data_IF_250139373885
#
_entry.id   IF_250139373885
#
_cell.length_a   1.000
_cell.length_b   1.000
_cell.length_c   1.000
_cell.angle_alpha   90.00
_cell.angle_beta   90.00
_cell.angle_gamma   90.00
#
_symmetry.space_group_name_H-M   'P 1'
#
loop_
_entity.id
_entity.type
_entity.pdbx_description
1 polymer ?
#
# COMPACT_ATOMS: atom_id res chain seq x y z
N UNK A 1 82.89 -7.83 4.60
CA UNK A 1 82.25 -7.61 3.28
C UNK A 1 80.71 -8.15 2.98
N UNK A 2 79.76 -6.27 3.29
CA UNK A 2 78.44 -6.49 3.09
C UNK A 2 77.66 -6.94 1.89
N UNK A 3 76.64 -7.91 1.94
CA UNK A 3 76.22 -8.41 1.29
C UNK A 3 74.76 -8.10 1.55
N UNK A 4 73.84 -6.89 0.70
CA UNK A 4 72.71 -6.26 1.04
C UNK A 4 71.94 -7.14 -0.03
N UNK A 5 70.69 -7.84 0.52
CA UNK A 5 69.49 -8.61 0.12
C UNK A 5 68.36 -7.60 0.12
N UNK A 6 68.00 -7.01 -1.53
CA UNK A 6 67.26 -6.37 -1.45
C UNK A 6 65.52 -7.39 -1.80
N UNK A 7 64.47 -6.97 -0.48
CA UNK A 7 63.27 -7.88 -0.69
C UNK A 7 62.53 -7.09 -1.41
N UNK A 8 61.78 -7.40 -2.46
CA UNK A 8 60.99 -7.32 -3.58
C UNK A 8 59.66 -7.64 -2.93
N UNK A 9 58.99 -6.20 -1.89
CA UNK A 9 57.92 -6.59 -1.65
C UNK A 9 56.54 -6.42 -3.21
N UNK A 10 56.08 -7.58 -3.32
CA UNK A 10 54.98 -7.55 -4.22
C UNK A 10 54.02 -7.53 -3.43
N UNK A 11 53.27 -6.07 -3.48
CA UNK A 11 51.78 -5.34 -3.13
C UNK A 11 50.61 -6.30 -4.14
N UNK A 12 49.99 -7.61 -3.84
CA UNK A 12 48.89 -7.55 -4.09
C UNK A 12 47.88 -6.60 -3.70
N UNK A 13 47.75 -5.97 -4.68
CA UNK A 13 46.11 -5.13 -5.07
C UNK A 13 45.22 -5.90 -4.94
N UNK A 14 44.25 -6.44 -3.83
CA UNK A 14 42.88 -6.81 -3.58
C UNK A 14 42.03 -5.90 -4.34
N UNK A 15 41.77 -6.07 -5.68
CA UNK A 15 40.20 -5.11 -6.25
C UNK A 15 39.31 -5.91 -5.28
N UNK A 16 39.01 -5.24 -4.49
CA UNK A 16 37.48 -5.34 -3.55
C UNK A 16 36.91 -4.53 -4.24
N UNK A 17 36.18 -4.90 -5.56
CA UNK A 17 34.76 -4.79 -6.10
C UNK A 17 33.86 -4.43 -4.88
N UNK A 18 33.64 -3.49 -4.58
CA UNK A 18 32.51 -3.25 -3.64
C UNK A 18 31.35 -3.32 -4.61
N UNK A 19 30.70 -4.07 -4.21
CA UNK A 19 29.32 -4.09 -4.69
C UNK A 19 28.50 -2.88 -4.47
N UNK A 20 28.40 -1.70 -4.63
CA UNK A 20 27.59 -1.24 -4.40
C UNK A 20 26.43 -1.31 -4.83
N UNK A 21 25.80 -2.23 -4.12
CA UNK A 21 24.24 -2.60 -3.95
C UNK A 21 23.59 -0.86 -2.73
N UNK A 22 23.30 0.00 -3.09
CA UNK A 22 22.87 1.58 -2.74
C UNK A 22 21.31 0.52 -2.28
N UNK A 23 22.19 -0.04 -0.97
CA UNK A 23 20.82 -0.18 -0.31
C UNK A 23 20.43 1.29 0.15
N UNK A 24 19.29 1.96 -0.11
CA UNK A 24 19.42 3.09 0.43
C UNK A 24 18.51 2.93 1.88
N UNK A 25 19.38 2.74 2.68
CA UNK A 25 19.28 2.66 3.62
C UNK A 25 18.72 4.35 4.29
N UNK A 26 17.19 4.01 4.52
CA UNK A 26 16.18 5.32 4.72
C UNK A 26 16.47 5.24 6.29
N UNK A 27 17.74 6.01 6.38
CA UNK A 27 17.76 6.05 7.95
C UNK A 27 16.36 7.36 8.50
N UNK A 28 15.24 6.68 9.46
CA UNK A 28 14.14 7.27 9.66
C UNK A 28 14.34 8.76 9.91
N UNK A 29 14.15 9.82 9.22
CA UNK A 29 14.68 11.30 9.61
C UNK A 29 13.26 11.40 10.91
N UNK A 30 14.23 12.43 11.92
CA UNK A 30 13.34 12.80 13.12
C UNK A 30 11.94 13.53 13.03
N UNK A 31 12.28 13.50 11.59
CA UNK A 31 10.64 13.98 11.03
C UNK A 31 9.76 13.02 10.06
N UNK A 32 10.41 11.85 9.87
CA UNK A 32 9.57 10.61 9.53
C UNK A 32 8.28 10.10 10.86
N UNK A 33 7.46 10.29 10.46
CA UNK A 33 6.54 9.20 10.97
C UNK A 33 6.49 8.08 10.63
N UNK A 34 6.51 7.12 11.70
CA UNK A 34 6.17 5.43 11.09
C UNK A 34 5.60 4.91 11.86
N UNK A 35 4.97 3.92 12.11
CA UNK A 35 3.81 3.20 12.58
C UNK A 35 4.36 1.96 13.73
N UNK A 36 5.93 2.05 13.78
CA UNK A 36 6.54 0.95 14.29
C UNK A 36 6.18 1.08 16.05
N UNK A 37 6.07 2.16 16.69
CA UNK A 37 4.78 2.76 18.26
C UNK A 37 3.68 1.83 18.15
N UNK A 38 3.03 1.11 16.79
CA UNK A 38 1.85 0.72 17.19
C UNK A 38 2.32 -0.86 17.25
N UNK A 39 1.51 -1.45 18.54
CA UNK A 39 2.34 -3.04 18.96
C UNK A 39 1.10 -4.09 18.11
N UNK A 40 1.15 -5.04 17.79
CA UNK A 40 0.51 -5.83 17.14
C UNK A 40 1.57 -7.05 17.47
N UNK A 41 0.51 -7.88 18.66
CA UNK A 41 0.70 -8.99 19.11
C UNK A 41 1.19 -10.19 18.76
N UNK A 42 1.04 -10.32 17.13
CA UNK A 42 1.26 -11.59 16.67
C UNK A 42 1.83 -10.91 15.28
N UNK A 43 3.22 -11.67 14.42
CA UNK A 43 3.32 -11.67 13.40
C UNK A 43 2.10 -12.26 11.99
N UNK A 44 1.88 -11.86 11.52
CA UNK A 44 0.86 -11.25 10.13
C UNK A 44 -0.25 -11.20 10.85
N UNK A 45 -0.26 -10.26 11.48
CA UNK A 45 -1.81 -10.28 12.19
C UNK A 45 -2.34 -8.35 11.53
N UNK A 46 -3.36 -8.14 12.39
CA UNK A 46 -3.94 -6.67 12.51
C UNK A 46 -4.29 -6.23 13.63
N UNK A 47 -4.48 -5.30 13.76
CA UNK A 47 -5.73 -4.91 14.66
C UNK A 47 -6.67 -3.41 14.39
N UNK A 48 -7.65 -3.43 14.75
CA UNK A 48 -8.69 -2.60 14.36
C UNK A 48 -9.23 -1.64 15.61
N UNK A 49 -8.52 -0.41 16.35
CA UNK A 49 -8.92 0.23 17.40
C UNK A 49 -10.42 0.20 17.65
N UNK A 50 -11.22 0.31 18.31
CA UNK A 50 -11.96 0.96 18.84
C UNK A 50 -11.81 2.45 18.61
N UNK A 51 -12.21 3.08 18.34
CA UNK A 51 -12.98 4.84 18.04
C UNK A 51 -11.48 5.27 17.30
N UNK A 52 -10.26 5.15 16.94
CA UNK A 52 -9.70 5.57 15.81
C UNK A 52 -8.04 5.07 17.19
N UNK A 53 -7.24 5.85 16.53
CA UNK A 53 -5.75 5.89 17.34
C UNK A 53 -4.80 6.98 16.86
N UNK A 54 -3.43 7.34 17.70
CA UNK A 54 -3.03 8.47 17.33
C UNK A 54 -1.49 7.87 17.35
N UNK A 55 -0.53 8.43 16.59
CA UNK A 55 0.28 8.30 16.00
C UNK A 55 1.03 9.73 16.20
N UNK A 56 1.84 9.93 17.01
CA UNK A 56 3.23 11.00 16.68
C UNK A 56 2.34 12.51 16.53
N UNK A 57 1.14 13.12 16.96
CA UNK A 57 0.28 13.78 17.22
C UNK A 57 -0.58 14.11 15.64
N UNK A 58 -0.63 12.84 14.82
CA UNK A 58 -1.64 12.45 14.20
C UNK A 58 -2.91 11.40 14.54
N UNK A 59 -4.12 11.72 14.10
CA UNK A 59 -5.08 10.79 14.86
C UNK A 59 -6.11 10.50 13.50
N UNK A 60 -6.02 8.95 13.28
CA UNK A 60 -6.42 8.10 12.65
C UNK A 60 -7.92 7.71 12.81
N UNK A 61 -9.18 8.05 12.17
CA UNK A 61 -10.31 7.84 12.18
C UNK A 61 -10.50 5.95 12.03
N UNK A 62 -11.39 5.40 12.81
CA UNK A 62 -11.21 4.23 13.05
C UNK A 62 -12.93 3.72 12.97
N UNK A 63 -13.84 3.04 11.92
CA UNK A 63 -15.29 3.16 12.15
C UNK A 63 -15.28 1.65 12.14
N UNK A 64 -15.95 0.36 13.15
CA UNK A 64 -15.93 -0.58 13.37
C UNK A 64 -17.60 -1.36 13.21
N UNK A 65 -17.39 -2.20 12.64
CA UNK A 65 -18.58 -2.36 12.84
C UNK A 65 -18.82 -3.45 14.30
N UNK A 66 -20.13 -3.90 14.68
CA UNK A 66 -20.72 -5.04 15.78
C UNK A 66 -19.71 -6.31 16.08
N UNK A 67 -19.01 -6.75 14.87
CA UNK A 67 -18.71 -7.83 14.51
C UNK A 67 -17.10 -7.57 14.58
N UNK A 68 -16.70 -6.71 14.44
CA UNK A 68 -15.22 -6.11 14.76
C UNK A 68 -14.75 -6.16 13.71
N UNK A 69 -15.21 -6.02 12.45
CA UNK A 69 -14.89 -5.23 11.09
C UNK A 69 -14.60 -4.30 10.80
N UNK A 70 -13.38 -4.14 10.32
CA UNK A 70 -13.33 -2.45 9.50
C UNK A 70 -14.27 -2.13 8.43
N UNK A 71 -15.20 -0.99 8.90
CA UNK A 71 -15.85 -0.47 7.76
C UNK A 71 -16.04 0.86 7.18
N UNK A 72 -14.86 1.22 7.83
CA UNK A 72 -14.44 3.00 7.19
C UNK A 72 -13.04 3.47 8.05
N UNK A 73 -12.31 3.66 7.62
CA UNK A 73 -11.13 4.14 7.87
C UNK A 73 -9.65 3.93 8.01
N UNK A 74 -9.13 3.53 9.25
CA UNK A 74 -7.98 2.87 9.10
C UNK A 74 -7.55 2.17 11.00
N UNK A 75 -7.05 1.07 10.09
CA UNK A 75 -6.15 -0.24 10.88
C UNK A 75 -4.94 -0.46 11.05
N UNK A 76 -4.21 -0.63 11.60
CA UNK A 76 -2.83 -1.27 11.49
C UNK A 76 -2.61 -2.92 11.31
N UNK A 77 -1.63 -3.54 10.57
CA UNK A 77 -1.04 -4.52 9.97
C UNK A 77 0.29 -4.60 9.84
N UNK A 78 0.91 -6.08 10.15
CA UNK A 78 2.16 -6.14 9.43
C UNK A 78 1.78 -7.89 8.91
N UNK A 79 0.76 -7.88 7.86
CA UNK A 79 0.28 -8.83 7.13
C UNK A 79 0.74 -8.58 5.70
N UNK A 80 1.64 -9.74 4.99
CA UNK A 80 2.57 -9.49 3.69
C UNK A 80 2.05 -10.95 2.96
N UNK A 81 0.78 -11.13 2.86
CA UNK A 81 0.15 -12.18 2.07
C UNK A 81 0.08 -12.25 0.82
N UNK A 82 0.57 -12.61 -0.20
CA UNK A 82 0.54 -12.50 -2.02
C UNK A 82 0.17 -14.12 -2.12
N UNK A 83 -0.59 -14.96 -1.56
CA UNK A 83 -0.81 -16.55 -1.97
C UNK A 83 -1.81 -16.01 -2.69
N UNK A 84 -2.24 -17.08 -3.90
CA UNK A 84 -3.37 -17.25 -4.16
C UNK A 84 -4.05 -18.62 -4.41
N UNK A 85 -3.73 -19.46 -3.27
CA UNK A 85 -4.00 -20.39 -2.55
C UNK A 85 -4.53 -20.30 -1.23
N UNK A 86 -6.05 -20.94 -0.92
CA UNK A 86 -6.62 -20.32 0.02
C UNK A 86 -7.82 -21.42 0.61
N UNK A 87 -7.90 -22.13 1.95
CA UNK A 87 -8.42 -23.54 2.26
C UNK A 87 -10.13 -23.26 2.12
N UNK A 88 -10.41 -21.94 2.41
CA UNK A 88 -11.38 -21.50 2.76
C UNK A 88 -11.27 -19.84 2.52
N UNK A 89 -13.17 -19.37 2.20
CA UNK A 89 -13.24 -17.76 1.66
C UNK A 89 -13.29 -16.78 2.40
N UNK A 90 -13.76 -17.19 3.97
CA UNK A 90 -13.08 -16.05 5.23
C UNK A 90 -11.68 -16.18 5.67
N UNK A 91 -10.83 -17.13 5.62
CA UNK A 91 -9.50 -17.30 5.73
C UNK A 91 -8.97 -16.23 4.50
N UNK A 92 -9.15 -16.59 3.65
CA UNK A 92 -9.00 -15.88 2.17
C UNK A 92 -9.11 -14.19 2.19
N UNK A 93 -10.56 -13.74 2.41
CA UNK A 93 -10.40 -12.64 2.76
C UNK A 93 -9.87 -12.03 4.01
N UNK A 94 -9.56 -12.08 4.82
CA UNK A 94 -9.14 -11.96 6.25
C UNK A 94 -7.37 -11.85 5.97
N UNK A 95 -6.86 -12.86 5.35
CA UNK A 95 -5.60 -12.38 5.10
C UNK A 95 -5.37 -11.79 3.97
N UNK A 96 -5.95 -11.40 2.53
CA UNK A 96 -5.79 -10.27 1.64
C UNK A 96 -6.38 -9.39 2.15
N UNK A 97 -7.19 -8.77 2.74
CA UNK A 97 -7.90 -7.72 2.71
C UNK A 97 -7.08 -6.52 3.88
N UNK A 98 -6.42 -7.12 4.49
CA UNK A 98 -5.29 -6.86 5.54
C UNK A 98 -3.99 -6.47 5.17
N UNK A 99 -3.80 -6.84 4.31
CA UNK A 99 -2.19 -7.35 3.66
C UNK A 99 -2.02 -6.20 2.31
N UNK A 100 -0.62 -6.29 2.67
CA UNK A 100 -0.02 -5.19 1.27
C UNK A 100 0.27 -6.19 0.58
N UNK A 101 0.30 -6.05 -0.72
CA UNK A 101 0.83 -6.55 -2.18
C UNK A 101 2.27 -5.79 -2.02
N UNK A 102 2.88 -6.19 -2.13
CA UNK A 102 4.65 -5.88 -1.83
C UNK A 102 5.46 -6.82 -2.23
N UNK A 103 6.29 -6.67 -3.04
CA UNK A 103 7.23 -7.56 -2.94
C UNK A 103 8.54 -7.13 -2.02
N UNK A 104 8.70 -6.32 -1.84
CA UNK A 104 9.81 -5.52 -0.47
C UNK A 104 8.68 -5.56 0.72
N UNK A 105 9.17 -6.25 1.78
CA UNK A 105 9.06 -5.51 3.49
C UNK A 105 8.83 -4.28 3.25
N UNK A 106 8.07 -3.64 4.20
CA UNK A 106 7.95 -2.11 4.61
C UNK A 106 9.25 -1.76 6.05
N UNK A 107 10.06 -1.41 5.89
CA UNK A 107 11.37 -0.57 6.60
C UNK A 107 10.75 -1.22 8.33
N UNK A 108 9.14 -1.10 8.92
CA UNK A 108 8.65 -0.57 10.21
C UNK A 108 8.46 -1.78 10.89
N UNK A 109 7.93 -2.92 9.62
CA UNK A 109 7.42 -3.95 10.14
C UNK A 109 5.39 -3.61 10.35
N UNK A 110 5.44 -2.46 10.58
CA UNK A 110 3.57 -2.21 10.90
C UNK A 110 3.57 -1.15 9.44
N UNK A 111 2.34 -1.27 9.06
CA UNK A 111 1.91 -0.04 8.13
C UNK A 111 0.40 0.17 8.48
N UNK A 112 -0.35 1.17 7.55
CA UNK A 112 -1.94 0.80 7.76
C UNK A 112 -2.69 0.10 6.86
N UNK A 113 -3.36 0.20 7.02
CA UNK A 113 -4.67 -0.42 6.23
C UNK A 113 -5.79 0.31 6.15
N UNK A 114 -6.31 1.14 4.94
CA UNK A 114 -7.50 2.07 5.00
C UNK A 114 -8.43 1.03 4.46
N UNK A 115 -9.34 1.10 5.27
CA UNK A 115 -11.35 1.11 3.72
C UNK A 115 -11.54 2.91 3.79
N UNK A 116 -12.12 3.14 2.57
CA UNK A 116 -12.47 4.13 2.27
C UNK A 116 -14.19 3.91 1.86
N UNK A 117 -14.35 4.14 2.81
CA UNK A 117 -16.14 4.61 3.05
C UNK A 117 -16.55 5.91 2.69
N UNK A 118 -17.29 6.24 1.89
CA UNK A 118 -18.05 8.38 1.86
C UNK A 118 -16.28 8.69 2.80
N UNK A 119 -16.72 9.72 3.80
CA UNK A 119 -15.57 10.38 4.22
C UNK A 119 -14.75 10.11 5.55
N UNK A 120 -15.15 8.74 6.28
CA UNK A 120 -14.87 7.87 6.81
C UNK A 120 -13.15 7.42 6.64
N UNK A 121 -12.20 7.74 5.60
CA UNK A 121 -10.95 7.74 5.63
C UNK A 121 -10.15 8.84 5.24
N UNK A 122 -10.29 9.43 7.22
CA UNK A 122 -8.89 10.81 7.11
C UNK A 122 -8.31 10.26 8.44
N UNK A 123 -7.45 11.69 8.58
CA UNK A 123 -6.93 11.59 10.22
C UNK A 123 -6.91 13.05 10.27
N UNK A 124 -6.62 13.41 11.61
CA UNK A 124 -5.99 14.78 11.94
C UNK A 124 -5.02 15.28 12.21
N UNK A 125 -4.53 16.38 12.62
CA UNK A 125 -3.03 16.88 13.29
C UNK A 125 -3.53 17.47 14.32
N UNK A 126 -2.72 17.44 15.49
CA UNK A 126 -2.80 18.13 16.53
C UNK A 126 -2.68 19.36 16.46
N UNK A 127 -1.22 19.55 15.48
CA UNK A 127 -1.09 20.90 15.30
C UNK A 127 -1.33 20.97 13.68
N UNK A 128 -1.61 21.60 13.11
CA UNK A 128 -1.50 21.91 11.88
C UNK A 128 0.15 21.80 11.04
N UNK A 129 0.37 20.54 9.76
CA UNK A 129 1.33 20.32 9.25
C UNK A 129 1.62 20.58 7.81
N UNK A 130 2.80 20.36 6.98
CA UNK A 130 2.73 20.15 5.62
C UNK A 130 3.40 18.87 5.50
N UNK A 131 2.84 18.56 4.46
CA UNK A 131 3.16 16.79 4.70
C UNK A 131 3.90 16.54 3.05
N UNK A 132 5.14 16.25 3.24
CA UNK A 132 6.04 16.57 2.21
C UNK A 132 5.46 14.91 0.90
N UNK A 133 5.39 14.14 1.64
CA UNK A 133 5.03 12.44 0.76
C UNK A 133 4.62 11.66 2.17
N UNK A 134 3.76 10.71 1.42
CA UNK A 134 3.41 9.65 1.94
C UNK A 134 3.91 8.17 1.35
N UNK A 135 4.08 7.18 1.82
CA UNK A 135 4.17 6.00 0.75
C UNK A 135 2.74 5.39 0.43
N UNK A 136 2.33 4.94 -0.01
CA UNK A 136 1.02 4.13 -0.63
C UNK A 136 1.05 2.72 -1.64
N UNK A 137 0.42 2.03 -1.23
CA UNK A 137 0.21 0.79 -1.95
C UNK A 137 -0.91 0.37 -2.35
N UNK A 138 -1.35 -1.08 -2.96
CA UNK A 138 -1.97 -1.68 -2.86
C UNK A 138 -2.53 -2.63 -2.14
N UNK A 139 -3.40 -2.81 -1.16
CA UNK A 139 -4.00 -4.46 -0.09
C UNK A 139 -3.59 -5.36 -1.46
N UNK A 140 -3.59 -6.56 -1.14
CA UNK A 140 -3.70 -7.96 -1.65
C UNK A 140 -4.94 -8.39 -2.45
N UNK A 141 -6.14 -7.85 -1.24
CA UNK A 141 -6.99 -8.29 -2.24
C UNK A 141 -7.67 -7.00 -3.22
N UNK A 142 -7.16 -5.46 -3.58
CA UNK A 142 -7.40 -4.82 -4.20
C UNK A 142 -7.02 -5.22 -5.72
N UNK A 143 -5.24 -5.60 -5.34
CA UNK A 143 -4.53 -6.20 -6.33
C UNK A 143 -5.02 -7.40 -7.10
N UNK A 144 -5.50 -8.40 -6.32
CA UNK A 144 -6.13 -9.33 -6.92
C UNK A 144 -7.50 -9.71 -7.99
N UNK A 145 -8.30 -8.03 -6.83
CA UNK A 145 -9.89 -8.34 -7.86
C UNK A 145 -9.02 -7.07 -9.51
N UNK A 146 -8.50 -6.66 -9.57
CA UNK A 146 -7.90 -5.56 -10.34
C UNK A 146 -7.50 -6.83 -11.95
N UNK A 147 -6.36 -7.39 -11.30
CA UNK A 147 -5.48 -8.39 -12.02
C UNK A 147 -6.23 -9.68 -12.57
N UNK A 148 -7.43 -10.37 -11.91
CA UNK A 148 -7.73 -11.54 -11.79
C UNK A 148 -9.25 -11.18 -12.09
N UNK A 149 -9.69 -10.12 -11.67
CA UNK A 149 -11.44 -10.26 -11.82
C UNK A 149 -12.12 -11.26 -10.88
N UNK A 150 -13.49 -11.88 -11.29
CA UNK A 150 -14.21 -13.28 -10.39
C UNK A 150 -13.48 -14.53 -10.73
N UNK A 151 -12.51 -14.45 -11.98
CA UNK A 151 -12.46 -15.79 -12.07
C UNK A 151 -10.99 -15.89 -11.21
N UNK A 152 -10.70 -15.06 -9.98
CA UNK A 152 -9.54 -15.31 -8.96
C UNK A 152 -10.38 -16.82 -7.81
N UNK A 153 -9.96 -17.50 -7.99
CA UNK A 153 -10.40 -18.64 -6.63
C UNK A 153 -11.80 -18.82 -6.87
N UNK A 154 -12.42 -19.43 -8.07
CA UNK A 154 -13.62 -20.23 -8.17
C UNK A 154 -13.64 -21.30 -7.91
N UNK A 155 -14.57 -22.13 -7.68
CA UNK A 155 -14.24 -23.27 -7.64
C UNK A 155 -15.04 -24.35 -8.96
N UNK A 156 -14.80 -23.17 -10.54
CA UNK A 156 -14.45 -23.74 -11.53
C UNK A 156 -13.14 -23.84 -11.68
N UNK A 157 -12.87 -25.40 -12.81
CA UNK A 157 -10.67 -25.22 -12.99
C UNK A 157 -10.72 -24.07 -13.05
N UNK A 158 -9.51 -23.99 -11.76
CA UNK A 158 -8.76 -22.79 -11.86
C UNK A 158 -7.65 -22.88 -13.22
N UNK A 159 -8.20 -21.92 -13.84
CA UNK A 159 -6.93 -21.16 -14.79
C UNK A 159 -5.66 -21.25 -14.21
N UNK A 160 -4.28 -21.82 -14.56
CA UNK A 160 -2.81 -21.69 -14.20
C UNK A 160 -2.82 -20.22 -13.94
N UNK A 161 -2.69 -19.96 -12.70
CA UNK A 161 -1.85 -18.34 -12.81
C UNK A 161 -0.90 -18.29 -13.38
N UNK A 162 -1.12 -17.03 -14.81
CA UNK A 162 -0.03 -16.88 -15.56
C UNK A 162 1.47 -16.42 -15.25
N UNK A 163 1.36 -16.14 -13.87
CA UNK A 163 2.83 -15.48 -12.84
C UNK A 163 2.91 -16.81 -12.17
N UNK A 164 2.19 -17.50 -11.86
CA UNK A 164 2.54 -18.83 -11.05
C UNK A 164 2.24 -20.07 -11.73
N UNK A 165 2.80 -20.58 -13.05
CA UNK A 165 2.07 -21.11 -13.35
C UNK A 165 1.84 -23.02 -13.11
N UNK A 166 2.07 -23.20 -12.15
CA UNK A 166 2.49 -24.63 -11.14
C UNK A 166 1.38 -24.72 -9.85
N UNK A 167 0.71 -23.30 -9.90
CA UNK A 167 -0.16 -23.52 -8.50
C UNK A 167 -1.77 -23.19 -9.34
N UNK A 168 -2.60 -24.00 -8.89
CA UNK A 168 -3.94 -23.89 -9.34
C UNK A 168 -4.28 -22.54 -8.31
N UNK A 169 -5.23 -21.51 -8.57
CA UNK A 169 -6.21 -20.82 -7.67
C UNK A 169 -6.37 -21.09 -6.80
N UNK A 170 -6.27 -20.83 -5.51
CA UNK A 170 -7.48 -21.39 -4.51
C UNK A 170 -9.10 -21.07 -4.44
N UNK A 171 -9.38 -21.64 -4.27
CA UNK A 171 -10.79 -21.23 -3.63
C UNK A 171 -11.36 -19.74 -3.00
N UNK A 172 -11.81 -19.15 -3.52
CA UNK A 172 -12.34 -17.59 -2.91
C UNK A 172 -13.14 -16.81 -4.52
N UNK A 173 -13.98 -16.11 -3.61
CA UNK A 173 -15.23 -15.42 -4.27
C UNK A 173 -15.35 -13.90 -3.74
N UNK A 174 -15.47 -13.41 -5.25
CA UNK A 174 -15.66 -11.75 -4.95
C UNK A 174 -16.98 -11.76 -4.07
N UNK A 175 -16.41 -11.07 -2.81
CA UNK A 175 -17.61 -10.01 -2.25
C UNK A 175 -18.27 -8.68 -2.63
N UNK A 176 -18.04 -8.18 -3.55
CA UNK A 176 -18.48 -7.30 -4.41
C UNK A 176 -19.77 -7.82 -4.89
N UNK A 177 -21.33 -7.02 -5.03
CA UNK A 177 -22.52 -7.46 -5.51
C UNK A 177 -22.13 -7.55 -6.78
N UNK A 178 -22.40 -8.19 -8.02
CA UNK A 178 -22.01 -8.32 -9.30
C UNK A 178 -20.43 -8.77 -9.91
N UNK A 179 -19.79 -8.77 -8.80
CA UNK A 179 -18.57 -9.54 -9.37
C UNK A 179 -17.57 -8.24 -9.17
N UNK A 180 -16.49 -8.30 -9.72
CA UNK A 180 -15.13 -7.74 -10.30
C UNK A 180 -14.83 -7.89 -11.57
N UNK A 181 -14.56 -6.85 -12.51
CA UNK A 181 -14.06 -7.40 -13.65
C UNK A 181 -12.44 -7.05 -13.84
N UNK A 182 -11.64 -7.87 -14.53
CA UNK A 182 -10.21 -7.81 -14.37
C UNK A 182 -9.92 -6.99 -15.45
N UNK A 183 -8.90 -5.99 -15.02
CA UNK A 183 -8.91 -4.67 -15.01
C UNK A 183 -7.92 -4.78 -16.49
N UNK A 184 -8.52 -4.36 -17.94
CA UNK A 184 -7.73 -3.76 -19.34
C UNK A 184 -7.46 -2.73 -19.62
N UNK A 185 -7.59 -2.36 -20.80
CA UNK A 185 -6.98 -1.24 -21.63
C UNK A 185 -8.21 0.02 -21.26
N UNK A 186 -7.84 1.12 -20.87
CA UNK A 186 -8.33 1.81 -20.18
C UNK A 186 -9.02 2.09 -18.94
N UNK A 187 -8.81 1.51 -17.83
CA UNK A 187 -8.94 1.03 -16.70
C UNK A 187 -8.37 1.71 -15.82
N UNK A 188 -8.46 2.01 -14.89
CA UNK A 188 -7.71 2.46 -13.47
C UNK A 188 -8.65 2.74 -12.40
N UNK A 189 -7.84 2.66 -11.06
CA UNK A 189 -8.10 2.68 -9.73
C UNK A 189 -7.28 3.98 -9.04
N UNK A 190 -7.73 4.48 -8.91
CA UNK A 190 -7.05 6.30 -8.18
C UNK A 190 -7.47 6.53 -7.04
N UNK A 191 -6.14 6.88 -6.18
CA UNK A 191 -6.48 7.28 -4.70
C UNK A 191 -6.39 9.02 -5.00
N UNK A 192 -7.87 9.77 -4.67
CA UNK A 192 -7.38 11.12 -4.21
C UNK A 192 -7.44 11.53 -2.68
N UNK A 193 -6.33 12.40 -2.95
CA UNK A 193 -5.96 12.76 -1.02
C UNK A 193 -6.68 14.09 -1.10
N UNK A 194 -7.32 14.76 -0.48
CA UNK A 194 -8.04 16.50 -0.16
C UNK A 194 -7.22 16.71 1.40
N UNK A 195 -6.81 17.88 1.16
CA UNK A 195 -6.01 18.80 2.61
C UNK A 195 -7.50 19.31 2.93
N UNK A 196 -7.19 19.59 4.90
CA UNK A 196 -8.32 20.47 4.64
C UNK A 196 -7.58 21.82 6.21
N UNK A 197 -7.44 22.93 6.16
CA UNK A 197 -7.53 23.94 7.29
C UNK A 197 -8.52 24.67 7.45
N UNK A 198 -9.07 24.56 9.34
CA UNK A 198 -10.11 24.70 9.19
C UNK A 198 -11.35 24.53 8.74
N UNK A 199 -11.83 23.55 8.14
CA UNK A 199 -12.55 23.00 7.91
C UNK A 199 -12.48 23.42 5.99
N UNK A 200 -11.86 24.40 5.57
CA UNK A 200 -11.51 24.59 4.19
C UNK A 200 -10.46 23.65 3.30
N UNK A 201 -10.92 23.51 2.18
CA UNK A 201 -10.13 22.62 1.29
C UNK A 201 -9.26 23.16 1.10
N UNK A 202 -8.17 23.00 0.91
CA UNK A 202 -6.51 24.14 0.96
C UNK A 202 -5.88 23.26 -0.80
N UNK A 203 -5.97 21.81 -1.46
CA UNK A 203 -5.49 21.38 -2.17
C UNK A 203 -6.18 19.67 -2.39
N UNK A 204 -6.06 19.18 -3.45
CA UNK A 204 -6.25 17.48 -3.79
C UNK A 204 -4.93 17.06 -4.59
N UNK A 205 -4.54 15.80 -4.32
CA UNK A 205 -3.32 15.49 -5.19
C UNK A 205 -4.55 13.87 -5.67
N UNK A 206 -3.99 13.74 -7.10
CA UNK A 206 -4.50 12.32 -6.94
C UNK A 206 -3.33 11.68 -7.30
N UNK A 207 -3.53 10.20 -7.63
CA UNK A 207 -2.67 9.04 -7.36
C UNK A 207 -3.40 7.60 -8.12
N UNK A 208 -2.30 7.04 -9.54
CA UNK A 208 -3.19 5.83 -9.73
C UNK A 208 -2.15 4.92 -9.27
N UNK A 209 -3.02 4.14 -8.46
CA UNK A 209 -2.53 2.87 -7.76
C UNK A 209 -2.84 1.85 -8.77
N UNK A 210 -3.83 1.71 -9.92
CA UNK A 210 -3.63 1.19 -11.33
C UNK A 210 -3.74 2.26 -12.32
N UNK A 211 -3.54 1.95 -13.31
CA UNK A 211 -3.32 2.90 -14.38
C UNK A 211 -2.90 2.00 -16.04
N UNK A 212 -4.72 1.40 -16.84
CA UNK A 212 -4.51 0.36 -17.56
C UNK A 212 -3.96 1.76 -19.07
N UNK A 213 -3.43 1.02 -20.11
CA UNK A 213 -3.00 1.72 -21.36
C UNK A 213 -4.05 2.29 -21.52
N UNK A 214 -4.11 3.56 -22.42
CA UNK A 214 -4.71 4.52 -22.66
C UNK A 214 -5.85 5.44 -21.68
N UNK A 215 -6.07 5.21 -20.56
CA UNK A 215 -6.43 6.09 -19.06
C UNK A 215 -6.00 7.26 -19.16
N UNK A 216 -4.51 7.36 -18.98
CA UNK A 216 -3.71 8.58 -18.61
C UNK A 216 -3.50 9.32 -20.21
N UNK A 217 -3.99 10.17 -20.61
CA UNK A 217 -4.36 10.67 -21.26
C UNK A 217 -2.73 11.67 -22.02
N UNK A 218 -2.30 11.89 -21.29
CA UNK A 218 -0.71 12.95 -20.49
C UNK A 218 0.43 11.09 -21.33
N UNK A 219 0.34 10.16 -21.00
CA UNK A 219 1.09 8.89 -20.41
C UNK A 219 0.09 7.74 -21.26
N UNK A 220 -0.25 7.51 -22.18
CA UNK A 220 -1.11 6.82 -23.10
C UNK A 220 -0.13 5.31 -22.75
N UNK A 221 0.79 5.09 -22.84
CA UNK A 221 1.27 3.55 -22.82
C UNK A 221 1.64 3.39 -21.56
N UNK A 222 1.57 4.43 -20.09
CA UNK A 222 1.37 3.70 -19.13
C UNK A 222 0.36 2.19 -18.73
N UNK A 223 0.67 1.46 -18.49
CA UNK A 223 0.40 -0.05 -18.35
C UNK A 223 0.61 -0.44 -17.01
N UNK A 224 0.43 -0.55 -15.95
CA UNK A 224 0.13 -0.90 -14.23
C UNK A 224 -0.83 -0.90 -13.15
N UNK A 225 -0.05 -1.87 -13.20
CA UNK A 225 -0.98 -1.82 -11.37
C UNK A 225 0.29 -2.19 -10.23
N UNK A 226 0.03 -1.12 -8.88
CA UNK A 226 1.13 -0.99 -8.57
C UNK A 226 1.06 -2.12 -7.15
N UNK A 227 2.42 -2.64 -6.93
CA UNK A 227 2.71 -4.01 -6.93
C UNK A 227 3.70 -3.49 -5.57
N UNK A 228 4.05 -2.64 -5.23
CA UNK A 228 4.84 -2.09 -4.09
C UNK A 228 4.98 -0.65 -3.71
N UNK A 229 5.61 -0.35 -2.59
CA UNK A 229 5.57 1.38 -2.02
C UNK A 229 6.09 2.25 -2.81
N UNK A 230 4.90 3.01 -3.31
CA UNK A 230 5.23 4.30 -3.91
C UNK A 230 4.65 5.05 -3.55
N UNK A 231 5.55 6.43 -3.17
CA UNK A 231 5.98 7.51 -3.49
C UNK A 231 4.76 8.55 -3.53
N UNK A 232 3.96 9.08 -2.74
CA UNK A 232 3.05 10.12 -3.08
C UNK A 232 3.41 11.28 -2.42
N UNK A 233 3.53 12.32 -3.38
CA UNK A 233 4.05 14.01 -2.93
C UNK A 233 2.62 14.40 -2.48
N UNK A 234 3.09 14.94 -1.54
CA UNK A 234 1.47 15.93 -0.83
C UNK A 234 1.97 17.37 -0.73
N UNK A 235 2.73 17.88 -0.93
CA UNK A 235 3.27 18.97 -0.50
C UNK A 235 2.49 20.31 -1.49
N UNK A 236 1.46 20.20 -2.46
CA UNK A 236 0.56 20.44 -3.35
C UNK A 236 -0.75 21.01 -2.16
N UNK A 237 -0.63 20.35 -1.04
CA UNK A 237 -1.88 19.77 -0.49
C UNK A 237 -1.55 21.49 0.75
N UNK A 238 -0.09 22.27 0.73
CA UNK A 238 -0.11 22.98 1.70
C UNK A 238 -0.36 22.54 3.35
N UNK A 239 -0.38 23.40 4.09
CA UNK A 239 -0.53 23.30 5.70
C UNK A 239 -2.06 22.89 5.86
N UNK A 240 -2.22 21.70 6.41
CA UNK A 240 -3.34 20.99 6.47
C UNK A 240 -3.43 20.53 8.02
N UNK A 241 -4.47 20.50 8.75
CA UNK A 241 -5.51 19.89 9.84
C UNK A 241 -5.82 18.86 9.86
N UNK A 242 -6.25 18.32 8.96
CA UNK A 242 -7.14 17.04 8.37
C UNK A 242 -6.93 16.86 6.56
N UNK A 243 -7.10 15.50 6.50
CA UNK A 243 -6.59 15.32 5.31
C UNK A 243 -7.62 13.92 5.27
N UNK A 244 -8.55 13.67 3.69
CA UNK A 244 -9.45 13.23 3.63
C UNK A 244 -8.55 11.89 2.26
N UNK A 245 -9.32 10.32 2.29
CA UNK A 245 -8.66 9.79 1.21
C UNK A 245 -10.03 9.41 0.45
N UNK A 246 -10.12 9.55 -0.79
CA UNK A 246 -11.31 8.62 -1.62
C UNK A 246 -10.69 8.04 -2.28
N UNK A 247 -11.15 6.86 -3.00
CA UNK A 247 -10.93 6.45 -4.09
C UNK A 247 -11.63 6.28 -5.14
N UNK A 248 -11.73 5.98 -6.11
CA UNK A 248 -12.58 5.92 -7.41
C UNK A 248 -11.44 4.69 -8.73
N UNK A 249 -13.00 3.74 -9.12
CA UNK A 249 -12.33 2.63 -10.33
C UNK A 249 -13.01 2.96 -11.34
N UNK A 250 -12.85 2.53 -12.66
CA UNK A 250 -13.82 2.19 -13.72
C UNK A 250 -14.63 1.48 -13.63
N UNK A 251 -14.06 0.08 -12.89
CA UNK A 251 -15.01 -0.98 -12.20
C UNK A 251 -16.14 -0.54 -11.31
N UNK A 252 -17.12 -0.25 -12.15
CA UNK A 252 -18.48 0.19 -11.74
C UNK A 252 -19.85 -0.56 -12.07
N UNK A 253 -21.04 -0.92 -10.72
CA UNK A 253 -22.14 -1.16 -11.38
C UNK A 253 -23.23 0.27 -10.90
N UNK A 254 -23.35 0.81 -12.08
CA UNK A 254 -23.66 2.39 -11.60
C UNK A 254 -22.68 2.98 -11.04
N UNK A 255 -23.59 3.93 -9.71
CA UNK A 255 -22.26 4.55 -9.12
C UNK A 255 -21.66 3.98 -8.12
N UNK A 256 -21.83 2.42 -8.39
CA UNK A 256 -21.12 1.91 -6.69
C UNK A 256 -19.92 0.93 -7.83
N UNK A 257 -18.52 1.49 -6.80
CA UNK A 257 -17.19 0.75 -6.89
C UNK A 257 -17.16 -0.64 -6.91
N UNK A 258 -16.67 -1.48 -7.86
CA UNK A 258 -16.97 -2.59 -7.95
C UNK A 258 -15.71 -3.52 -6.98
N UNK A 259 -14.49 -2.43 -8.06
CA UNK A 259 -13.30 -2.63 -6.77
C UNK A 259 -12.95 -2.17 -5.82
N UNK A 260 -12.21 -3.68 -4.74
CA UNK A 260 -12.43 -3.21 -3.45
C UNK A 260 -11.97 -1.87 -2.97
N UNK A 261 -12.48 -1.00 -1.81
CA UNK A 261 -12.35 0.19 -1.63
C UNK A 261 -10.64 0.38 -0.51
N UNK A 262 -9.95 -0.55 -1.05
CA UNK A 262 -8.92 -0.63 -0.03
C UNK A 262 -7.93 -0.34 -0.63
N UNK A 263 -6.87 0.42 -0.03
CA UNK A 263 -5.41 0.47 0.14
C UNK A 263 -4.38 0.34 1.30
N UNK A 264 -3.15 0.13 1.10
CA UNK A 264 -2.07 0.59 2.21
C UNK A 264 -1.39 1.61 2.53
N UNK A 265 -1.17 2.60 3.49
CA UNK A 265 -0.28 3.45 3.70
C UNK A 265 0.78 3.42 4.37
N UNK A 266 2.43 3.62 4.33
CA UNK A 266 2.88 4.12 5.38
C UNK A 266 3.94 5.30 5.15
N UNK A 267 4.69 5.49 6.56
CA UNK A 267 5.57 6.48 6.72
C UNK A 267 5.22 7.60 6.15
N UNK A 268 5.40 9.04 7.08
CA UNK A 268 5.23 10.05 6.57
C UNK A 268 6.20 11.40 6.82
N UNK A 269 6.33 11.79 5.71
CA UNK A 269 7.51 12.71 5.81
C UNK A 269 6.85 13.99 5.83
N UNK A 270 7.12 14.63 7.04
CA UNK A 270 6.69 16.45 7.44
C UNK A 270 7.72 16.86 6.91
N UNK A 271 7.29 18.12 6.06
CA UNK A 271 7.84 19.59 5.82
C UNK A 271 8.56 20.23 7.60
N UNK A 272 9.28 20.54 7.43
CA UNK A 272 10.20 21.64 8.92
C UNK A 272 9.79 22.80 8.36
#
# INVERSE_FOLDING_TARGET
MKNLIWGVCIALGGLLAACNDDIDLVIPHPTNITFSELEIPTRFSHVIPDGGFSVQGMNFNTVKSADGQLTGGFCYSNRSNRSFVWTNTTEAIDSIRYSVWSTRPNNTGTYLVCHVNNDDAYFTFDRPSTIDYILVSNTTWAYLAMNYGDTFGTEEEPEANPNVPSEPMGVWHSYVPGGVTKFDDGDYFTLTVTGYRNNTQTGTVSFDLACMAGHNTDHPAWDYIVTDWRKLELSALGEVDRVVFHLDSSDKNGDVMRTPSWFCLDGFQLKQ
#
